data_IF_849527979380
#
_entry.id   IF_849527979380
#
_cell.length_a   1.000
_cell.length_b   1.000
_cell.length_c   1.000
_cell.angle_alpha   90.00
_cell.angle_beta   90.00
_cell.angle_gamma   90.00
#
_symmetry.space_group_name_H-M   'P 1'
#
loop_
_entity.id
_entity.type
_entity.pdbx_description
1 polymer ?
#
# COMPACT_ATOMS: atom_id res chain seq x y z
N UNK A 1 -22.83 2.42 49.70
CA UNK A 1 -21.54 2.26 48.51
C UNK A 1 -22.05 2.03 47.73
N UNK A 2 -21.73 2.62 46.40
CA UNK A 2 -21.86 2.74 45.09
C UNK A 2 -21.35 0.78 44.42
N UNK A 3 -22.04 -0.51 44.27
CA UNK A 3 -21.59 -1.38 43.69
C UNK A 3 -20.95 -1.17 42.26
N UNK A 4 -19.58 -0.64 42.57
CA UNK A 4 -18.83 -1.04 41.15
C UNK A 4 -18.11 -2.38 40.42
N UNK A 5 -19.10 -3.30 41.04
CA UNK A 5 -18.81 -4.42 40.46
C UNK A 5 -18.81 -4.71 38.79
N UNK A 6 -19.12 -3.70 38.13
CA UNK A 6 -19.03 -3.71 36.76
C UNK A 6 -17.95 -3.01 35.87
N UNK A 7 -17.52 -2.73 36.80
CA UNK A 7 -15.77 -1.95 36.63
C UNK A 7 -14.62 -2.61 36.73
N UNK A 8 -14.31 -2.93 36.01
CA UNK A 8 -12.55 -3.96 36.07
C UNK A 8 -11.61 -3.00 36.48
N UNK A 9 -11.42 -1.92 35.72
CA UNK A 9 -10.03 -1.03 36.37
C UNK A 9 -10.72 0.63 35.69
N UNK A 10 -9.54 1.77 36.46
CA UNK A 10 -10.16 3.17 36.33
C UNK A 10 -8.76 3.63 36.41
N UNK A 11 -8.67 4.37 35.23
CA UNK A 11 -7.84 5.62 34.52
C UNK A 11 -8.04 6.55 34.60
N UNK A 12 -7.85 7.92 35.66
CA UNK A 12 -8.44 8.74 36.10
C UNK A 12 -9.33 8.83 36.43
N UNK A 13 -10.40 9.37 35.45
CA UNK A 13 -11.87 9.68 35.51
C UNK A 13 -12.79 8.22 34.18
N UNK A 14 -11.60 7.74 33.26
CA UNK A 14 -12.02 6.75 32.48
C UNK A 14 -12.45 5.22 33.23
N UNK A 15 -13.45 5.03 33.05
CA UNK A 15 -13.67 3.84 33.29
C UNK A 15 -13.60 2.71 32.36
N UNK A 16 -13.20 1.19 33.04
CA UNK A 16 -13.03 0.33 31.83
C UNK A 16 -13.99 -0.79 32.46
N UNK A 17 -15.21 -1.19 31.72
CA UNK A 17 -16.16 -1.91 31.60
C UNK A 17 -15.29 -3.66 31.62
N UNK A 18 -16.54 -4.34 32.46
CA UNK A 18 -16.59 -6.04 32.23
C UNK A 18 -16.72 -6.18 31.02
N UNK A 19 -16.47 -7.63 30.09
CA UNK A 19 -16.01 -7.74 28.58
C UNK A 19 -17.84 -7.99 28.46
N UNK A 20 -18.87 -8.51 29.04
CA UNK A 20 -20.15 -8.42 29.20
C UNK A 20 -21.26 -7.37 28.87
N UNK A 21 -20.76 -6.03 28.98
CA UNK A 21 -21.14 -5.21 28.53
C UNK A 21 -20.68 -4.43 27.40
N UNK A 22 -20.10 -5.09 27.03
CA UNK A 22 -19.45 -4.29 25.44
C UNK A 22 -20.05 -4.46 24.78
N UNK A 23 -21.27 -5.19 24.68
CA UNK A 23 -22.27 -4.93 23.43
C UNK A 23 -23.25 -4.11 23.66
N UNK A 24 -23.00 -3.26 24.83
CA UNK A 24 -23.79 -1.82 24.66
C UNK A 24 -22.95 -0.39 24.45
N UNK A 25 -21.65 -0.85 24.46
CA UNK A 25 -20.78 0.07 23.66
C UNK A 25 -21.45 0.08 21.59
N UNK A 26 -21.56 1.82 21.67
CA UNK A 26 -21.46 1.67 19.85
C UNK A 26 -20.56 1.04 19.16
N UNK A 27 -19.32 0.87 19.53
CA UNK A 27 -18.07 0.28 18.88
C UNK A 27 -18.12 -1.50 18.71
N UNK A 28 -18.48 -1.73 19.73
CA UNK A 28 -18.24 -2.98 19.75
C UNK A 28 -18.70 -4.26 18.99
N UNK A 29 -19.68 -3.95 18.05
CA UNK A 29 -20.40 -4.70 17.02
C UNK A 29 -20.12 -3.72 15.60
N UNK A 30 -19.01 -2.81 15.01
CA UNK A 30 -19.31 -2.14 14.11
C UNK A 30 -17.97 -2.31 13.74
N UNK A 31 -17.56 -1.86 12.54
CA UNK A 31 -16.25 -2.10 11.83
C UNK A 31 -16.21 -0.54 12.15
N UNK A 32 -14.76 0.47 13.14
CA UNK A 32 -14.56 1.76 13.37
C UNK A 32 -13.39 2.31 12.18
N UNK A 33 -14.00 2.90 11.22
CA UNK A 33 -13.11 3.79 10.51
C UNK A 33 -12.43 5.08 11.66
N UNK A 34 -10.86 4.61 11.56
CA UNK A 34 -9.86 5.19 11.95
C UNK A 34 -8.51 5.36 11.14
N UNK A 35 -8.03 6.64 11.47
CA UNK A 35 -6.94 6.63 10.95
C UNK A 35 -6.16 5.84 12.07
N UNK A 36 -4.52 5.41 10.81
CA UNK A 36 -3.64 4.73 11.50
C UNK A 36 -2.89 5.46 12.67
N UNK A 37 -2.30 6.59 12.63
CA UNK A 37 -1.81 7.10 13.74
C UNK A 37 -2.94 6.94 15.29
N UNK A 38 -4.10 7.05 14.84
CA UNK A 38 -5.08 6.50 16.15
C UNK A 38 -4.98 4.99 16.52
N UNK A 39 -5.22 4.13 15.54
CA UNK A 39 -4.81 2.80 15.85
C UNK A 39 -3.63 2.63 16.24
N UNK A 40 -2.20 2.89 15.64
CA UNK A 40 -1.24 2.46 16.59
C UNK A 40 -1.01 3.05 17.49
N UNK A 41 -1.47 4.34 18.30
CA UNK A 41 -1.51 4.86 19.50
C UNK A 41 -2.11 4.46 20.44
N UNK A 42 -3.45 4.32 20.02
CA UNK A 42 -4.69 3.38 20.95
C UNK A 42 -4.39 2.10 21.13
N UNK A 43 -3.67 1.35 20.08
CA UNK A 43 -3.60 -0.50 20.20
C UNK A 43 -2.70 -0.18 21.26
N UNK A 44 -1.39 0.11 21.45
CA UNK A 44 0.17 0.43 22.17
C UNK A 44 -0.86 0.66 23.67
N UNK A 45 -1.23 1.88 23.98
CA UNK A 45 -1.88 1.70 25.33
C UNK A 45 -2.90 0.87 25.63
N UNK A 46 -4.01 0.67 25.19
CA UNK A 46 -4.79 -0.81 25.68
C UNK A 46 -4.19 -1.64 25.81
N UNK A 47 -3.08 -2.40 25.35
CA UNK A 47 -2.53 -3.85 25.20
C UNK A 47 -1.80 -3.75 26.87
N UNK A 48 -1.78 -2.94 27.36
CA UNK A 48 -0.96 -2.86 29.04
C UNK A 48 -2.18 -2.78 29.70
N UNK A 49 -3.27 -2.29 29.90
CA UNK A 49 -4.67 -2.48 30.27
C UNK A 49 -4.98 -4.16 29.80
N UNK A 50 -5.07 -4.77 28.87
CA UNK A 50 -5.61 -5.72 28.54
C UNK A 50 -5.27 -6.67 29.52
N UNK A 51 -3.81 -6.80 29.11
CA UNK A 51 -2.98 -7.84 29.51
C UNK A 51 -2.99 -8.18 31.20
N UNK A 52 -3.47 -6.76 31.98
CA UNK A 52 -3.00 -6.68 33.03
C UNK A 52 -4.99 -6.96 34.06
N UNK A 53 -5.66 -6.64 33.16
CA UNK A 53 -7.17 -6.82 33.78
C UNK A 53 -8.12 -7.56 33.21
N UNK A 54 -7.98 -8.43 31.61
CA UNK A 54 -8.48 -8.69 31.00
C UNK A 54 -8.04 -10.63 31.13
N UNK A 55 -8.56 -11.25 30.46
CA UNK A 55 -8.46 -12.62 29.88
C UNK A 55 -7.46 -12.71 28.62
N UNK A 56 -6.40 -13.61 28.28
CA UNK A 56 -5.29 -13.34 27.84
C UNK A 56 -6.10 -13.37 26.40
N UNK A 57 -6.58 -13.80 25.83
CA UNK A 57 -7.12 -14.24 24.72
C UNK A 57 -7.80 -13.57 24.30
N UNK A 58 -8.44 -12.26 24.47
CA UNK A 58 -9.17 -11.26 23.91
C UNK A 58 -8.86 -10.48 22.55
N UNK A 59 -9.49 -10.52 21.71
CA UNK A 59 -9.08 -10.27 20.58
C UNK A 59 -9.39 -8.87 20.43
N UNK A 60 -10.03 -8.06 21.33
CA UNK A 60 -10.50 -6.66 21.13
C UNK A 60 -9.28 -5.61 21.43
N UNK A 61 -9.37 -4.36 21.54
CA UNK A 61 -8.47 -3.34 22.00
C UNK A 61 -9.13 -2.10 22.31
N UNK A 62 -8.74 -0.86 23.04
CA UNK A 62 -9.39 -0.35 23.42
C UNK A 62 -9.04 1.66 22.57
N UNK A 63 -9.87 1.87 22.00
CA UNK A 63 -9.71 3.40 21.66
C UNK A 63 -10.32 4.11 23.09
N UNK A 64 -9.41 4.91 23.57
CA UNK A 64 -9.92 5.52 25.04
C UNK A 64 -10.40 4.13 25.98
N UNK A 65 -11.52 4.41 26.28
CA UNK A 65 -12.46 2.60 27.30
C UNK A 65 -13.47 2.25 25.93
N UNK A 66 -13.24 3.10 24.82
CA UNK A 66 -14.38 2.06 23.76
C UNK A 66 -13.59 1.06 23.19
N UNK A 67 -14.55 -0.41 23.33
CA UNK A 67 -13.92 -1.92 22.95
C UNK A 67 -13.98 -2.06 21.43
N UNK A 68 -12.67 -1.97 20.78
CA UNK A 68 -12.55 -1.97 19.17
C UNK A 68 -12.07 -3.06 18.94
N UNK A 69 -13.51 -4.03 18.40
CA UNK A 69 -13.29 -5.21 17.56
C UNK A 69 -12.33 -5.58 16.23
N UNK A 70 -13.25 -4.63 15.67
CA UNK A 70 -12.98 -4.73 14.00
C UNK A 70 -12.57 -2.85 13.59
N UNK A 71 -11.84 -2.72 12.86
CA UNK A 71 -11.09 -1.29 11.99
C UNK A 71 -10.95 -1.39 11.19
N UNK A 72 -11.31 -0.01 10.37
CA UNK A 72 -11.51 -0.09 8.88
C UNK A 72 -10.56 1.22 8.73
N UNK A 73 -9.26 1.21 7.58
CA UNK A 73 -8.52 1.81 7.71
C UNK A 73 -8.33 1.98 6.10
N UNK A 74 -7.59 3.11 6.16
CA UNK A 74 -7.18 3.50 3.84
C UNK A 74 -6.12 4.44 3.69
N UNK A 75 -5.21 3.68 3.29
CA UNK A 75 -4.11 4.44 2.98
C UNK A 75 -3.44 3.96 1.89
N UNK A 76 -2.30 4.27 1.12
CA UNK A 76 -1.33 3.81 0.29
C UNK A 76 -0.75 2.64 0.30
N UNK A 77 -0.67 1.82 -0.14
CA UNK A 77 0.37 0.16 -0.18
C UNK A 77 1.64 0.82 -0.41
N UNK A 78 2.15 0.52 0.70
CA UNK A 78 4.05 0.46 1.10
C UNK A 78 4.38 -0.73 0.82
N UNK A 79 5.51 -1.12 0.66
CA UNK A 79 6.64 -2.49 0.98
C UNK A 79 5.87 -3.48 0.77
N UNK A 80 5.35 -4.00 -0.48
CA UNK A 80 4.30 -5.20 -0.68
C UNK A 80 5.28 -6.73 -0.11
N UNK A 81 5.36 -7.78 0.07
CA UNK A 81 6.03 -8.86 -0.27
C UNK A 81 5.51 -9.76 0.44
N UNK A 82 6.09 -11.12 -0.51
CA UNK A 82 4.78 -12.46 0.08
C UNK A 82 5.63 -12.68 0.92
N UNK A 83 4.92 -13.75 2.02
CA UNK A 83 5.56 -14.65 3.26
C UNK A 83 4.87 -15.96 2.78
N UNK A 84 5.56 -17.46 2.95
CA UNK A 84 4.99 -18.18 3.61
C UNK A 84 4.90 -18.23 5.17
N UNK A 85 3.45 -18.42 5.47
CA UNK A 85 3.89 -18.35 7.27
C UNK A 85 2.95 -20.06 7.31
N UNK A 86 2.97 -21.02 8.25
CA UNK A 86 2.53 -22.15 8.34
C UNK A 86 2.14 -22.68 6.73
N UNK A 87 1.07 -23.39 6.38
CA UNK A 87 0.74 -23.83 5.35
C UNK A 87 -0.19 -22.76 4.34
N UNK A 88 -0.02 -21.67 4.34
CA UNK A 88 -0.08 -20.49 3.57
C UNK A 88 0.63 -19.11 3.03
N UNK A 89 0.40 -18.84 1.76
CA UNK A 89 0.78 -17.56 1.67
C UNK A 89 -0.04 -16.27 1.79
N UNK A 90 0.96 -15.15 2.51
CA UNK A 90 0.36 -14.37 3.17
C UNK A 90 0.82 -12.99 2.35
N UNK A 91 0.18 -11.94 1.99
CA UNK A 91 1.04 -10.52 1.59
C UNK A 91 1.15 -9.59 2.55
N UNK A 92 2.52 -9.73 3.01
CA UNK A 92 2.44 -8.19 3.85
C UNK A 92 3.21 -7.26 3.12
N UNK A 93 2.47 -6.11 3.75
CA UNK A 93 2.69 -4.50 3.46
C UNK A 93 2.22 -3.68 4.54
N UNK A 94 2.56 -2.03 4.27
CA UNK A 94 2.31 -1.34 4.91
C UNK A 94 1.09 -0.11 4.37
N UNK A 95 0.31 0.44 4.93
CA UNK A 95 -0.65 1.11 4.38
C UNK A 95 0.07 2.80 5.56
N UNK A 96 0.35 3.91 4.30
CA UNK A 96 0.49 4.90 4.71
C UNK A 96 -0.83 5.84 4.15
N UNK A 97 -1.36 6.28 5.62
CA UNK A 97 -2.72 7.47 5.26
C UNK A 97 -2.21 8.44 5.31
N UNK A 98 -0.90 9.55 5.74
CA UNK A 98 -0.45 10.74 5.53
C UNK A 98 -0.66 11.46 7.35
N UNK A 99 -1.36 10.78 7.93
CA UNK A 99 -1.61 11.26 9.40
C UNK A 99 0.11 10.68 10.24
N UNK A 100 0.92 11.58 11.04
CA UNK A 100 2.26 11.88 11.53
C UNK A 100 2.06 11.85 12.68
N UNK A 101 3.01 11.06 13.23
CA UNK A 101 2.61 10.89 14.88
C UNK A 101 4.51 12.08 15.01
N UNK A 102 4.69 12.96 15.56
CA UNK A 102 5.84 13.50 16.25
C UNK A 102 7.08 12.47 16.12
N UNK A 103 8.10 13.04 15.43
CA UNK A 103 9.09 12.10 15.37
C UNK A 103 9.01 10.83 14.60
N UNK A 104 8.14 10.48 14.25
CA UNK A 104 7.85 8.82 13.91
C UNK A 104 6.64 8.65 12.53
N UNK A 105 7.49 7.65 11.52
CA UNK A 105 6.71 7.49 10.37
C UNK A 105 5.32 6.33 11.09
N UNK A 106 4.26 7.28 10.62
CA UNK A 106 3.26 6.16 11.14
C UNK A 106 2.54 5.24 9.44
N UNK A 107 3.18 4.20 9.72
CA UNK A 107 2.96 3.25 8.93
C UNK A 107 2.14 1.43 9.61
N UNK A 108 1.03 1.88 8.73
CA UNK A 108 0.53 0.34 9.63
C UNK A 108 0.97 -1.05 8.99
N UNK A 109 1.42 -2.24 9.77
CA UNK A 109 1.65 -3.28 8.90
C UNK A 109 0.27 -4.01 9.05
N UNK A 110 0.06 -4.36 7.58
CA UNK A 110 -0.85 -5.38 7.45
C UNK A 110 -0.49 -6.97 6.94
N UNK A 111 -1.45 -7.65 7.09
CA UNK A 111 -1.45 -9.08 6.55
C UNK A 111 -2.51 -9.71 6.18
N UNK A 112 -2.56 -9.93 4.94
CA UNK A 112 -3.71 -10.52 4.02
C UNK A 112 -3.23 -11.86 3.76
N UNK A 113 -4.12 -12.91 3.97
CA UNK A 113 -3.53 -14.29 3.40
C UNK A 113 -4.24 -14.08 1.41
N UNK A 114 -3.39 -15.07 0.89
CA UNK A 114 -4.00 -15.24 -0.49
C UNK A 114 -5.14 -15.36 -1.03
N UNK A 115 -5.82 -16.26 -0.44
CA UNK A 115 -6.92 -16.33 -0.61
C UNK A 115 -8.12 -15.23 -0.69
N UNK A 116 -7.96 -14.35 0.48
CA UNK A 116 -8.61 -12.94 0.85
C UNK A 116 -8.52 -12.34 -0.67
N UNK A 117 -6.97 -11.73 -0.93
CA UNK A 117 -6.68 -11.12 -2.29
C UNK A 117 -7.58 -11.49 -3.20
N UNK A 118 -7.44 -12.78 -3.87
CA UNK A 118 -8.03 -13.52 -4.84
C UNK A 118 -9.68 -13.63 -4.95
N UNK A 119 -10.50 -13.43 -3.94
CA UNK A 119 -11.70 -13.31 -3.44
C UNK A 119 -12.13 -11.73 -3.21
N UNK A 120 -11.64 -10.50 -3.53
CA UNK A 120 -11.46 -9.53 -3.88
C UNK A 120 -11.39 -8.99 -4.88
N UNK A 121 -10.99 -10.11 -5.93
CA UNK A 121 -10.36 -9.99 -7.50
C UNK A 121 -9.54 -8.75 -7.96
N UNK A 122 -8.56 -8.86 -6.35
CA UNK A 122 -6.95 -8.13 -6.40
C UNK A 122 -6.18 -8.96 -7.24
N UNK A 123 -5.17 -8.41 -8.28
CA UNK A 123 -3.81 -9.21 -8.55
C UNK A 123 -3.16 -9.67 -7.44
N UNK A 124 -2.19 -10.53 -8.17
CA UNK A 124 -1.46 -11.81 -7.12
C UNK A 124 -0.37 -10.81 -7.22
N UNK A 125 -0.23 -9.60 -7.82
CA UNK A 125 1.12 -8.53 -8.07
C UNK A 125 1.26 -7.53 -7.13
N UNK A 126 2.18 -7.16 -7.12
CA UNK A 126 2.33 -6.12 -6.33
C UNK A 126 1.61 -4.53 -6.32
N UNK A 127 0.76 -4.56 -5.51
CA UNK A 127 0.06 -3.46 -5.48
C UNK A 127 0.25 -2.31 -4.28
N UNK A 128 1.69 -2.06 -4.54
CA UNK A 128 2.39 -0.94 -4.04
C UNK A 128 1.75 0.29 -4.42
N UNK A 129 2.05 1.49 -3.85
CA UNK A 129 1.37 2.72 -4.88
C UNK A 129 -0.35 2.87 -4.93
N UNK A 130 -0.62 1.38 -4.47
CA UNK A 130 -2.37 1.69 -5.09
C UNK A 130 -3.04 1.89 -3.18
N UNK A 131 -3.81 2.98 -3.33
CA UNK A 131 -4.81 3.32 -2.33
C UNK A 131 -5.68 2.37 -1.90
N UNK A 132 -5.86 1.48 -0.80
CA UNK A 132 -6.57 0.18 0.01
C UNK A 132 -7.20 0.48 0.82
N UNK A 133 -8.57 0.24 1.01
CA UNK A 133 -9.41 0.45 2.02
C UNK A 133 -9.57 -0.52 2.77
N UNK A 134 -9.05 -1.43 3.99
CA UNK A 134 -8.45 -2.71 4.66
C UNK A 134 -9.51 -2.48 6.25
N UNK A 135 -10.17 -3.79 5.82
CA UNK A 135 -10.59 -3.71 7.57
C UNK A 135 -9.76 -4.80 7.95
N UNK A 136 -9.84 -4.98 9.10
CA UNK A 136 -9.04 -6.34 9.93
C UNK A 136 -9.34 -6.02 11.59
N UNK A 137 -8.32 -6.91 12.05
CA UNK A 137 -8.16 -6.78 13.34
C UNK A 137 -6.82 -6.41 13.76
N UNK A 138 -6.22 -5.98 15.02
CA UNK A 138 -5.23 -6.20 15.35
C UNK A 138 -4.75 -7.30 15.70
N UNK A 139 -3.82 -7.87 15.53
CA UNK A 139 -3.08 -9.05 16.36
C UNK A 139 -2.34 -8.98 17.19
N UNK A 140 -1.92 -9.83 17.92
CA UNK A 140 -0.28 -9.61 18.50
C UNK A 140 0.99 -9.31 18.43
N UNK A 141 1.13 -9.07 17.03
CA UNK A 141 2.13 -9.11 16.35
C UNK A 141 2.40 -7.58 15.84
N UNK A 142 1.43 -6.70 16.63
CA UNK A 142 0.76 -5.03 16.00
C UNK A 142 0.40 -5.09 14.45
N UNK A 143 0.12 -6.00 13.79
CA UNK A 143 -0.08 -6.35 12.63
C UNK A 143 -1.89 -6.59 12.38
N UNK A 144 -2.29 -5.57 11.51
CA UNK A 144 -3.97 -5.56 11.01
C UNK A 144 -3.56 -6.75 10.27
N UNK A 145 -4.35 -7.63 10.91
CA UNK A 145 -5.24 -8.89 9.91
C UNK A 145 -6.35 -8.76 9.43
N UNK A 146 -6.45 -8.88 7.81
CA UNK A 146 -6.86 -8.24 6.77
C UNK A 146 -8.10 -9.46 6.06
N UNK A 147 -9.06 -8.92 7.28
CA UNK A 147 -10.56 -9.70 6.71
C UNK A 147 -11.40 -9.28 5.52
N UNK A 148 -11.21 -8.16 4.80
CA UNK A 148 -11.76 -7.34 3.87
C UNK A 148 -10.69 -6.20 3.00
N UNK A 149 -10.37 -6.09 1.67
CA UNK A 149 -9.35 -5.34 1.00
C UNK A 149 -10.14 -4.96 -0.35
N UNK A 150 -10.28 -3.44 -0.35
CA UNK A 150 -11.45 -2.68 -1.57
C UNK A 150 -10.17 -1.70 -2.14
N UNK A 151 -10.37 -1.57 -3.74
CA UNK A 151 -9.69 -0.51 -3.63
C UNK A 151 -10.49 0.67 -3.60
N UNK A 152 -9.74 1.82 -3.49
CA UNK A 152 -10.52 3.50 -3.58
C UNK A 152 -9.62 3.88 -4.72
N UNK A 153 -10.41 4.22 -5.94
CA UNK A 153 -10.31 4.60 -7.21
C UNK A 153 -10.01 6.32 -6.83
N UNK A 154 -10.61 6.75 -6.16
CA UNK A 154 -10.96 8.38 -6.35
C UNK A 154 -10.26 9.17 -5.15
N UNK A 155 -9.86 10.69 -5.24
CA UNK A 155 -9.69 11.43 -3.89
C UNK A 155 -10.85 11.68 -3.46
N UNK A 156 -11.79 11.40 -4.47
CA UNK A 156 -13.14 11.82 -3.35
C UNK A 156 -13.56 10.78 -2.45
N UNK A 157 -13.83 9.98 -2.30
CA UNK A 157 -13.60 8.79 -1.71
C UNK A 157 -12.98 8.53 -1.09
N UNK A 158 -11.48 9.28 -0.76
CA UNK A 158 -10.42 8.86 0.43
C UNK A 158 -11.38 10.21 1.10
N UNK A 159 -11.37 11.52 0.43
CA UNK A 159 -11.85 12.76 1.47
C UNK A 159 -13.01 12.40 2.20
N UNK A 160 -14.15 11.56 2.13
CA UNK A 160 -15.36 10.78 2.12
C UNK A 160 -15.19 9.89 3.86
N UNK A 161 -13.81 9.24 3.13
CA UNK A 161 -13.17 8.26 4.24
C UNK A 161 -13.11 8.81 5.34
N UNK A 162 -12.28 9.65 5.37
CA UNK A 162 -11.51 11.42 6.20
C UNK A 162 -11.88 11.86 7.41
N UNK A 163 -13.80 12.59 6.49
CA UNK A 163 -14.50 12.70 6.90
C UNK A 163 -15.20 11.72 7.98
N UNK A 164 -15.53 10.73 7.35
CA UNK A 164 -16.07 9.52 8.55
C UNK A 164 -15.02 9.31 9.42
N UNK A 165 -13.76 9.26 9.78
CA UNK A 165 -12.75 8.93 10.60
C UNK A 165 -12.66 10.23 11.50
N UNK A 166 -12.89 10.92 11.04
CA UNK A 166 -13.22 12.48 11.91
C UNK A 166 -14.10 12.48 12.99
N UNK A 167 -15.69 12.08 12.11
CA UNK A 167 -16.43 12.07 12.71
C UNK A 167 -16.80 11.22 14.11
N UNK A 168 -15.98 9.99 13.80
CA UNK A 168 -15.80 8.76 14.89
C UNK A 168 -14.88 9.02 15.95
N UNK A 169 -13.76 9.81 15.60
CA UNK A 169 -12.79 10.45 16.39
C UNK A 169 -13.36 11.51 17.30
N UNK A 170 -13.94 12.22 17.03
CA UNK A 170 -14.66 13.21 17.80
C UNK A 170 -15.49 12.17 18.93
N UNK A 171 -16.71 11.11 18.32
CA UNK A 171 -16.95 10.09 19.10
C UNK A 171 -16.54 9.93 20.11
N UNK A 172 -15.09 8.65 19.94
CA UNK A 172 -14.58 8.28 20.63
C UNK A 172 -13.44 9.24 21.78
N UNK A 173 -13.09 10.18 21.27
CA UNK A 173 -12.17 11.25 22.30
C UNK A 173 -12.97 11.55 23.66
N UNK A 174 -14.35 11.16 23.63
CA UNK A 174 -15.12 11.02 24.62
C UNK A 174 -15.38 9.58 25.32
N UNK A 175 -14.53 9.60 27.01
CA UNK A 175 -14.90 8.24 27.47
C UNK A 175 -16.29 7.80 27.17
N UNK A 176 -16.29 6.56 26.78
CA UNK A 176 -17.85 5.55 26.88
C UNK A 176 -18.00 5.50 28.69
N UNK A 177 -19.36 6.05 28.51
CA UNK A 177 -19.85 5.79 30.08
C UNK A 177 -21.45 5.31 29.67
N UNK A 178 -21.58 4.13 30.65
CA UNK A 178 -22.72 3.19 30.43
C UNK A 178 -23.49 3.80 31.04
N UNK A 179 -24.97 3.75 30.21
CA UNK A 179 -26.28 4.03 30.81
C UNK A 179 -26.89 3.73 31.92
N UNK A 180 -27.02 4.61 32.53
CA UNK A 180 -27.68 4.40 33.79
C UNK A 180 -28.67 3.68 33.94
N UNK A 181 -29.32 3.19 32.68
CA UNK A 181 -30.69 2.44 32.77
C UNK A 181 -30.10 1.12 32.19
N UNK A 182 -29.07 0.63 31.85
CA UNK A 182 -27.97 -0.65 31.68
C UNK A 182 -28.04 -1.07 33.24
N UNK A 183 -27.15 0.24 33.74
CA UNK A 183 -26.85 -0.05 34.77
C UNK A 183 -27.70 -0.57 36.44
N UNK A 184 -28.61 -0.17 35.99
CA UNK A 184 -30.22 -0.59 36.61
C UNK A 184 -30.55 -1.74 36.59
N UNK A 185 -30.59 -2.47 35.42
CA UNK A 185 -31.22 -3.76 34.87
C UNK A 185 -29.90 -5.05 35.10
N UNK A 186 -28.60 -4.38 35.46
CA UNK A 186 -27.56 -5.16 36.44
C UNK A 186 -28.01 -5.31 37.77
N UNK A 187 -28.65 -4.44 38.04
CA UNK A 187 -29.03 -4.14 40.25
C UNK A 187 -30.40 -5.18 40.25
N UNK A 188 -30.97 -5.25 38.86
CA UNK A 188 -32.81 -5.44 38.87
C UNK A 188 -32.40 -7.49 38.88
N UNK A 189 -32.03 -7.75 38.51
CA UNK A 189 -31.79 -9.48 38.43
C UNK A 189 -32.06 -10.33 39.88
N UNK A 190 -31.30 -9.38 40.85
CA UNK A 190 -32.06 -9.92 41.99
C UNK A 190 -33.31 -10.17 42.51
N UNK A 191 -33.74 -11.55 42.58
CA UNK A 191 -34.94 -11.93 42.78
C UNK A 191 -35.06 -12.18 44.59
N UNK A 192 -34.79 -10.64 44.98
CA UNK A 192 -34.50 -11.17 46.84
C UNK A 192 -34.19 -12.13 47.57
N UNK A 193 -33.08 -12.90 46.79
CA UNK A 193 -32.14 -13.46 47.53
C UNK A 193 -30.90 -13.11 47.41
N UNK A 194 -30.63 -12.36 48.97
CA UNK A 194 -29.06 -11.87 49.30
C UNK A 194 -28.18 -12.67 48.37
N UNK A 195 -27.66 -12.26 47.55
CA UNK A 195 -26.15 -12.99 47.36
C UNK A 195 -25.35 -13.23 48.21
N UNK A 196 -25.60 -14.64 48.70
CA UNK A 196 -24.53 -14.45 49.92
C UNK A 196 -23.23 -15.46 49.02
N UNK A 197 -22.12 -13.86 48.95
CA UNK A 197 -21.05 -14.31 48.61
C UNK A 197 -20.37 -14.75 47.17
N UNK A 198 -20.96 -13.78 46.75
CA UNK A 198 -19.86 -13.73 45.19
C UNK A 198 -19.59 -12.44 44.70
N UNK A 199 -18.39 -11.94 44.19
CA UNK A 199 -18.43 -10.82 43.35
C UNK A 199 -19.33 -10.69 41.92
N UNK A 200 -19.83 -9.89 41.26
CA UNK A 200 -20.45 -9.57 40.23
C UNK A 200 -19.88 -10.22 39.03
N UNK A 201 -18.07 -10.58 39.09
CA UNK A 201 -17.13 -11.34 38.35
C UNK A 201 -17.61 -12.54 38.40
N UNK A 202 -17.57 -13.21 39.90
CA UNK A 202 -17.66 -14.75 40.11
C UNK A 202 -19.41 -14.92 39.68
N UNK A 203 -20.43 -14.26 39.49
CA UNK A 203 -21.31 -14.82 39.78
C UNK A 203 -22.24 -15.01 37.93
N UNK A 204 -21.05 -13.94 36.71
CA UNK A 204 -20.62 -13.99 35.64
C UNK A 204 -19.92 -15.15 35.16
N UNK A 205 -18.97 -15.65 35.96
CA UNK A 205 -17.83 -16.42 35.76
C UNK A 205 -19.07 -17.87 35.97
N UNK A 206 -19.88 -17.67 36.73
CA UNK A 206 -20.37 -19.28 36.65
C UNK A 206 -21.54 -19.70 35.99
N UNK A 207 -21.92 -18.58 35.15
CA UNK A 207 -22.92 -18.09 33.86
C UNK A 207 -22.18 -18.50 33.00
N UNK A 208 -21.09 -17.96 32.35
CA UNK A 208 -20.11 -18.66 31.19
C UNK A 208 -19.64 -19.78 31.70
N UNK A 209 -19.46 -20.44 32.74
CA UNK A 209 -19.14 -21.92 33.16
C UNK A 209 -20.65 -22.74 32.70
N UNK A 210 -21.68 -22.47 33.20
CA UNK A 210 -22.47 -22.85 33.08
C UNK A 210 -23.19 -22.69 31.27
N UNK A 211 -22.94 -22.04 30.57
CA UNK A 211 -22.90 -21.69 29.58
C UNK A 211 -22.13 -23.07 28.63
N UNK A 212 -20.98 -22.92 28.93
CA UNK A 212 -19.89 -23.75 28.56
C UNK A 212 -20.38 -25.21 28.76
N UNK A 213 -20.80 -25.46 29.82
CA UNK A 213 -21.50 -26.89 30.24
C UNK A 213 -22.22 -27.33 29.63
N UNK A 214 -23.16 -26.10 29.43
CA UNK A 214 -24.29 -26.63 28.45
C UNK A 214 -24.32 -26.80 26.87
N UNK A 215 -23.10 -26.18 26.23
CA UNK A 215 -22.82 -26.57 25.57
C UNK A 215 -21.74 -27.49 24.83
N UNK A 216 -20.88 -28.29 26.07
CA UNK A 216 -20.69 -29.17 26.20
C UNK A 216 -21.26 -30.81 26.54
N UNK A 217 -22.54 -30.09 26.99
CA UNK A 217 -23.37 -31.98 26.56
C UNK A 217 -23.84 -32.38 25.86
N UNK A 218 -23.84 -33.25 25.18
CA UNK A 218 -24.06 -34.06 24.05
C UNK A 218 -25.75 -34.67 24.29
N UNK A 219 -25.93 -34.51 25.47
CA UNK A 219 -27.42 -34.88 26.17
C UNK A 219 -28.36 -33.96 26.27
N UNK A 220 -28.44 -33.02 25.06
CA UNK A 220 -29.99 -32.63 25.19
C UNK A 220 -30.71 -33.25 24.40
N UNK A 221 -31.38 -34.63 25.15
CA UNK A 221 -32.19 -35.31 24.64
C UNK A 221 -33.78 -34.40 24.55
N UNK A 222 -34.16 -34.14 23.52
CA UNK A 222 -35.51 -33.17 23.43
C UNK A 222 -36.89 -34.46 23.65
N UNK A 223 -36.93 -34.85 24.96
CA UNK A 223 -38.03 -35.97 25.35
C UNK A 223 -38.36 -35.86 26.23
N UNK A 224 -39.10 -34.50 26.58
CA UNK A 224 -39.93 -34.36 27.52
C UNK A 224 -41.39 -34.06 27.16
N UNK A 225 -41.97 -35.14 26.82
CA UNK A 225 -43.13 -35.86 26.61
C UNK A 225 -43.32 -36.92 26.72
N UNK A 226 -43.99 -36.97 28.17
CA UNK A 226 -44.31 -37.92 28.75
C UNK A 226 -45.24 -39.39 27.76
N UNK A 227 -45.15 -39.93 27.33
CA UNK A 227 -46.33 -41.25 27.37
C UNK A 227 -45.85 -42.16 26.77
N UNK A 228 -45.46 -43.36 27.93
CA UNK A 228 -45.44 -45.18 27.74
C UNK A 228 -46.09 -45.58 26.45
N UNK A 229 -45.24 -46.19 25.58
CA UNK A 229 -46.06 -47.25 25.15
C UNK A 229 -44.34 -48.36 24.80
N UNK A 230 -44.68 -49.49 24.36
CA UNK A 230 -44.01 -50.46 24.60
C UNK A 230 -43.27 -50.72 22.92
N UNK A 231 -42.33 -51.38 22.94
CA UNK A 231 -41.06 -52.00 22.19
C UNK A 231 -41.61 -52.83 21.58
N UNK A 232 -41.83 -52.61 20.53
CA UNK A 232 -41.66 -53.86 18.94
C UNK A 232 -40.80 -53.39 17.89
N UNK A 233 -40.03 -54.48 18.03
CA UNK A 233 -39.50 -54.89 16.59
C UNK A 233 -40.14 -55.42 15.55
N UNK A 234 -39.57 -55.05 14.72
CA UNK A 234 -39.29 -56.34 13.37
C UNK A 234 -38.76 -55.48 12.39
N UNK A 235 -37.31 -56.26 11.80
CA UNK A 235 -36.88 -56.65 10.93
C UNK A 235 -37.06 -56.37 9.94
N UNK A 236 -36.11 -56.43 8.73
CA UNK A 236 -35.65 -55.71 7.54
C UNK A 236 -36.84 -55.66 6.08
N UNK A 237 -36.84 -54.96 5.52
CA UNK A 237 -37.01 -55.12 4.06
C UNK A 237 -36.10 -54.19 3.18
N UNK A 238 -35.58 -54.87 2.19
CA UNK A 238 -34.89 -54.01 0.92
C UNK A 238 -35.44 -53.48 -0.09
N UNK A 239 -35.07 -52.78 -1.00
CA UNK A 239 -35.46 -52.55 -2.18
C UNK A 239 -36.33 -51.19 -2.71
N UNK A 240 -35.88 -50.21 -3.21
CA UNK A 240 -36.63 -49.43 -3.95
C UNK A 240 -36.18 -47.90 -4.53
N UNK A 241 -35.21 -48.23 -5.35
CA UNK A 241 -34.95 -46.97 -6.36
C UNK A 241 -36.05 -45.89 -6.94
N UNK A 242 -35.87 -45.09 -7.13
CA UNK A 242 -37.65 -44.41 -7.85
C UNK A 242 -36.62 -42.83 -7.86
N UNK A 243 -36.26 -42.58 -9.45
CA UNK A 243 -36.14 -41.38 -9.96
C UNK A 243 -37.21 -40.60 -9.98
N UNK A 244 -37.33 -39.15 -9.68
CA UNK A 244 -38.54 -38.62 -10.29
C UNK A 244 -38.05 -37.70 -11.40
N UNK A 245 -38.14 -37.66 -12.25
CA UNK A 245 -38.50 -37.12 -13.34
C UNK A 245 -38.94 -35.75 -12.96
N UNK A 246 -38.76 -34.39 -13.20
CA UNK A 246 -39.71 -32.96 -13.66
C UNK A 246 -39.00 -32.41 -14.50
N UNK A 247 -39.94 -32.41 -15.60
CA UNK A 247 -40.07 -31.99 -17.15
C UNK A 247 -40.36 -30.98 -17.08
N UNK A 248 -40.03 -29.62 -18.28
CA UNK A 248 -39.91 -28.72 -18.97
C UNK A 248 -41.14 -28.15 -18.99
N UNK A 249 -40.82 -26.77 -18.38
CA UNK A 249 -41.53 -25.60 -19.79
C UNK A 249 -41.23 -23.94 -19.19
N UNK A 250 -40.68 -23.38 -19.90
CA UNK A 250 -41.01 -22.49 -20.60
C UNK A 250 -39.70 -21.42 -21.19
N UNK A 251 -39.67 -21.20 -22.84
CA UNK A 251 -39.50 -20.17 -23.95
C UNK A 251 -39.09 -18.92 -23.21
N UNK A 252 -37.55 -18.43 -23.38
CA UNK A 252 -37.48 -17.04 -24.36
C UNK A 252 -36.30 -17.22 -24.82
N UNK A 253 -36.34 -17.36 -26.40
CA UNK A 253 -35.07 -16.81 -27.04
C UNK A 253 -34.56 -15.50 -27.33
N UNK A 254 -33.18 -15.59 -27.51
CA UNK A 254 -33.12 -14.15 -28.21
C UNK A 254 -31.23 -14.47 -28.52
N UNK A 255 -31.10 -14.33 -29.44
CA UNK A 255 -30.44 -13.94 -30.23
C UNK A 255 -28.77 -13.70 -30.12
N UNK A 256 -28.02 -15.38 -31.46
CA UNK A 256 -27.15 -15.00 -31.49
C UNK A 256 -26.12 -13.59 -31.67
N UNK A 257 -24.79 -13.64 -31.40
CA UNK A 257 -23.47 -13.05 -32.51
C UNK A 257 -22.23 -13.92 -31.71
N UNK A 258 -21.55 -14.14 -32.73
CA UNK A 258 -20.72 -14.83 -33.02
C UNK A 258 -18.96 -14.53 -32.71
N UNK A 259 -18.75 -15.45 -31.73
CA UNK A 259 -16.91 -15.67 -31.84
C UNK A 259 -16.23 -15.84 -32.66
N UNK A 260 -14.83 -15.09 -32.41
CA UNK A 260 -13.98 -15.41 -33.62
C UNK A 260 -12.72 -16.58 -32.49
N UNK A 261 -12.49 -17.60 -32.54
CA UNK A 261 -11.51 -18.59 -32.00
C UNK A 261 -10.01 -17.56 -32.45
N UNK A 262 -9.22 -18.03 -31.42
CA UNK A 262 -7.92 -17.64 -31.46
C UNK A 262 -6.97 -18.56 -31.13
N UNK A 263 -6.44 -19.67 -31.39
CA UNK A 263 -5.26 -21.03 -30.58
C UNK A 263 -4.25 -20.07 -30.28
N UNK A 264 -4.29 -20.18 -29.05
CA UNK A 264 -2.57 -19.63 -28.72
C UNK A 264 -2.19 -21.06 -28.23
N UNK A 265 -0.54 -21.92 -28.85
CA UNK A 265 -0.09 -22.75 -28.11
C UNK A 265 0.88 -22.85 -26.78
N UNK A 266 0.53 -23.40 -25.97
CA UNK A 266 1.39 -23.17 -24.96
C UNK A 266 2.69 -23.42 -25.07
N UNK A 267 3.80 -22.87 -24.87
CA UNK A 267 5.19 -23.08 -24.40
C UNK A 267 5.29 -23.00 -22.80
N UNK A 268 5.42 -23.34 -21.87
CA UNK A 268 6.01 -22.85 -20.80
C UNK A 268 7.41 -23.66 -20.37
N UNK A 269 8.45 -22.99 -20.63
CA UNK A 269 9.98 -23.35 -20.44
C UNK A 269 10.41 -21.91 -20.83
N UNK A 270 11.22 -21.29 -19.65
CA UNK A 270 12.37 -20.24 -19.59
C UNK A 270 11.85 -18.72 -19.18
N UNK A 271 11.08 -18.80 -17.63
CA UNK A 271 10.99 -17.36 -17.34
C UNK A 271 11.77 -17.70 -15.72
N UNK A 272 12.73 -18.17 -14.91
CA UNK A 272 13.64 -18.72 -13.80
C UNK A 272 14.78 -17.72 -13.98
N UNK A 273 15.46 -17.43 -15.13
CA UNK A 273 16.79 -16.87 -15.33
C UNK A 273 16.99 -15.78 -15.74
N UNK A 274 15.93 -15.00 -15.65
CA UNK A 274 15.71 -13.49 -16.19
C UNK A 274 16.14 -12.78 -14.48
N UNK A 275 15.40 -13.07 -13.64
CA UNK A 275 15.33 -11.98 -12.30
C UNK A 275 16.16 -11.46 -12.04
N UNK A 276 17.71 -12.24 -11.86
CA UNK A 276 18.59 -11.85 -11.21
C UNK A 276 19.67 -11.12 -11.78
N UNK A 277 19.31 -10.10 -12.82
CA UNK A 277 20.36 -9.37 -13.35
C UNK A 277 19.74 -8.07 -13.20
N UNK A 278 18.46 -7.63 -12.30
CA UNK A 278 18.17 -5.89 -12.67
C UNK A 278 18.10 -5.73 -11.30
N UNK A 279 18.93 -6.40 -10.13
CA UNK A 279 18.76 -6.17 -9.05
C UNK A 279 20.25 -5.09 -8.60
N UNK A 280 20.89 -5.10 -9.80
CA UNK A 280 22.31 -4.55 -9.44
C UNK A 280 22.27 -3.14 -9.74
N UNK A 281 21.31 -2.52 -9.79
CA UNK A 281 21.00 -0.97 -10.16
C UNK A 281 20.31 0.11 -9.35
N UNK A 282 20.68 -0.47 -7.92
CA UNK A 282 20.23 1.22 -7.14
C UNK A 282 21.67 1.62 -6.70
N UNK A 283 21.95 2.23 -7.39
CA UNK A 283 23.46 3.49 -7.34
C UNK A 283 22.92 4.40 -5.98
N UNK A 284 23.25 4.07 -4.79
CA UNK A 284 23.65 5.18 -3.99
C UNK A 284 24.72 6.25 -3.84
N UNK A 285 24.69 7.22 -4.59
CA UNK A 285 25.24 8.47 -4.57
C UNK A 285 25.23 8.92 -3.38
N UNK A 286 26.18 8.03 -2.26
CA UNK A 286 27.21 9.33 -1.30
C UNK A 286 27.71 8.24 -0.52
N UNK A 287 29.30 8.52 -0.77
CA UNK A 287 30.36 8.65 -0.12
C UNK A 287 30.90 7.25 0.38
N UNK A 288 31.55 6.38 0.02
CA UNK A 288 32.95 5.59 0.73
C UNK A 288 34.00 4.92 -0.17
N UNK A 289 35.24 5.21 -0.27
CA UNK A 289 36.47 5.14 -1.27
C UNK A 289 36.68 3.21 -1.13
N UNK A 290 36.55 2.68 -2.30
CA UNK A 290 37.74 1.45 -2.32
C UNK A 290 37.44 -0.06 -2.18
N UNK A 291 36.85 -0.25 -3.53
CA UNK A 291 38.05 -1.70 -4.36
C UNK A 291 37.43 -2.17 -5.98
N UNK A 292 38.40 -2.54 -6.20
CA UNK A 292 38.07 -3.12 -7.60
C UNK A 292 38.79 -2.00 -9.10
N UNK A 293 39.39 -2.46 -9.11
CA UNK A 293 40.32 -1.41 -10.46
C UNK A 293 39.89 -2.36 -11.60
N UNK A 294 39.22 -3.95 -11.69
CA UNK A 294 39.53 -4.70 -12.96
C UNK A 294 37.81 -5.18 -12.96
N UNK A 295 37.14 -4.65 -12.00
CA UNK A 295 35.90 -4.63 -13.09
C UNK A 295 35.36 -3.13 -13.82
N UNK A 296 36.30 -2.25 -13.72
CA UNK A 296 35.86 -0.40 -14.73
C UNK A 296 36.12 -0.55 -15.97
N UNK A 297 36.68 -1.44 -16.58
CA UNK A 297 37.06 -1.95 -17.84
C UNK A 297 35.80 -2.11 -18.86
N UNK A 298 34.74 -2.90 -18.23
CA UNK A 298 33.54 -3.53 -19.08
C UNK A 298 32.33 -2.64 -19.06
N UNK A 299 32.08 -1.89 -17.56
CA UNK A 299 31.13 -1.14 -17.18
C UNK A 299 31.38 0.55 -18.08
N UNK A 300 32.65 0.60 -18.38
CA UNK A 300 32.79 2.06 -19.12
C UNK A 300 32.15 2.45 -20.58
N UNK A 301 32.06 1.24 -21.68
CA UNK A 301 31.74 1.39 -22.61
C UNK A 301 29.96 2.02 -22.94
N UNK A 302 29.30 1.26 -21.79
CA UNK A 302 27.95 1.94 -22.58
C UNK A 302 27.30 2.95 -21.67
N UNK A 303 28.31 3.61 -20.57
CA UNK A 303 27.69 4.57 -19.99
C UNK A 303 27.93 5.88 -20.15
N UNK A 304 29.25 6.33 -21.23
CA UNK A 304 29.18 7.73 -21.51
C UNK A 304 28.07 8.14 -22.68
N UNK A 305 27.67 7.69 -23.52
CA UNK A 305 26.57 8.15 -24.50
C UNK A 305 25.27 8.43 -23.38
N UNK A 306 25.08 7.20 -22.92
CA UNK A 306 23.84 8.00 -21.45
C UNK A 306 24.04 8.89 -20.72
N UNK A 307 25.48 8.64 -20.16
CA UNK A 307 25.94 9.96 -19.18
C UNK A 307 25.53 11.57 -20.37
N UNK A 308 26.28 11.20 -21.50
CA UNK A 308 26.02 13.06 -22.20
C UNK A 308 24.75 13.17 -22.38
N UNK A 309 24.07 12.48 -22.23
CA UNK A 309 22.88 12.63 -22.91
C UNK A 309 22.01 13.26 -21.18
N UNK A 310 22.34 12.33 -19.84
CA UNK A 310 21.97 12.94 -19.07
C UNK A 310 22.60 14.49 -18.62
N UNK A 311 23.95 14.54 -18.76
CA UNK A 311 24.17 16.14 -18.79
C UNK A 311 23.61 17.14 -19.25
N UNK A 312 23.65 17.02 -21.13
CA UNK A 312 22.97 17.33 -21.77
C UNK A 312 21.85 17.77 -21.45
N UNK A 313 20.60 16.73 -21.02
CA UNK A 313 19.53 17.29 -20.24
C UNK A 313 19.46 18.56 -19.46
N UNK A 314 20.51 18.11 -18.17
CA UNK A 314 20.50 18.61 -17.42
C UNK A 314 20.94 20.44 -17.45
N UNK A 315 22.11 20.39 -18.38
CA UNK A 315 22.56 21.96 -19.28
C UNK A 315 21.23 22.30 -19.66
N UNK A 316 20.18 21.87 -20.48
CA UNK A 316 19.11 22.58 -21.09
C UNK A 316 18.39 23.07 -19.81
N UNK A 317 18.09 22.44 -19.10
CA UNK A 317 17.36 22.55 -17.55
C UNK A 317 17.30 24.17 -17.29
N UNK A 318 19.12 24.33 -16.91
CA UNK A 318 19.24 25.39 -16.20
C UNK A 318 19.64 26.16 -17.07
N UNK A 319 18.83 26.26 -18.21
CA UNK A 319 19.28 27.61 -19.28
C UNK A 319 18.02 28.25 -18.91
N UNK A 320 18.45 29.90 -19.03
CA UNK A 320 17.34 31.11 -18.16
C UNK A 320 16.36 31.29 -19.10
N UNK A 321 16.90 31.12 -20.83
CA UNK A 321 16.16 31.14 -21.70
C UNK A 321 15.68 30.45 -22.47
N UNK A 322 13.93 30.39 -23.02
CA UNK A 322 13.26 29.48 -23.22
C UNK A 322 13.80 28.55 -24.94
N UNK A 323 14.63 29.65 -25.56
CA UNK A 323 15.47 29.28 -26.75
C UNK A 323 17.13 29.73 -26.51
N UNK A 324 17.66 28.63 -27.09
CA UNK A 324 19.20 28.67 -26.70
C UNK A 324 19.35 28.60 -28.00
N UNK A 325 21.20 28.54 -28.84
CA UNK A 325 21.39 28.75 -30.23
C UNK A 325 22.06 27.29 -29.92
N UNK A 326 21.78 26.09 -30.91
CA UNK A 326 22.36 25.25 -30.50
C UNK A 326 24.06 24.97 -31.13
N UNK A 327 24.66 26.47 -31.68
CA UNK A 327 25.76 26.19 -31.88
C UNK A 327 26.50 26.17 -30.90
N UNK A 328 25.97 27.56 -29.89
CA UNK A 328 26.24 28.40 -28.44
C UNK A 328 26.32 26.86 -27.51
N UNK A 329 25.34 25.71 -27.11
CA UNK A 329 25.22 24.63 -26.61
C UNK A 329 26.46 23.44 -27.20
N UNK A 330 26.37 23.37 -28.66
CA UNK A 330 27.72 22.12 -29.03
C UNK A 330 29.10 22.90 -28.83
N UNK A 331 29.70 24.22 -28.66
CA UNK A 331 31.19 24.76 -27.76
C UNK A 331 30.53 25.23 -26.27
N UNK A 332 29.73 24.71 -25.40
CA UNK A 332 29.63 24.40 -24.04
C UNK A 332 31.11 23.90 -24.00
N UNK A 333 31.85 24.83 -22.75
CA UNK A 333 33.27 23.77 -22.44
C UNK A 333 32.89 22.49 -21.56
N UNK A 334 31.91 22.14 -20.88
CA UNK A 334 31.21 21.25 -19.91
C UNK A 334 31.21 20.28 -20.59
N UNK A 335 29.85 20.74 -21.71
CA UNK A 335 29.76 19.23 -22.41
C UNK A 335 30.53 18.83 -22.92
N UNK A 336 31.66 19.58 -23.73
CA UNK A 336 32.15 19.31 -24.93
C UNK A 336 33.16 18.64 -24.54
N UNK A 337 33.76 18.95 -23.58
CA UNK A 337 34.66 17.91 -22.30
C UNK A 337 33.80 16.36 -22.50
N UNK A 338 32.65 15.94 -22.27
CA UNK A 338 31.95 15.02 -21.65
C UNK A 338 31.73 14.17 -23.23
N UNK A 339 31.23 15.07 -24.04
CA UNK A 339 31.04 14.80 -25.46
C UNK A 339 32.15 14.42 -26.18
N UNK A 340 33.37 14.89 -26.04
CA UNK A 340 34.87 14.43 -26.84
C UNK A 340 35.11 13.00 -25.78
N UNK A 341 34.99 12.86 -24.35
CA UNK A 341 35.19 11.49 -23.85
C UNK A 341 34.07 10.48 -24.38
N UNK A 342 33.04 10.91 -24.64
CA UNK A 342 31.70 10.16 -25.10
C UNK A 342 32.39 9.65 -26.14
N UNK A 343 32.39 10.68 -27.61
CA UNK A 343 32.96 10.32 -28.86
C UNK A 343 34.95 9.60 -28.71
N UNK A 344 35.40 9.72 -27.95
CA UNK A 344 36.47 9.01 -27.91
C UNK A 344 36.32 7.76 -27.14
N UNK A 345 35.57 7.09 -26.46
CA UNK A 345 34.82 5.60 -26.55
C UNK A 345 34.41 5.01 -27.65
N UNK A 346 33.62 5.94 -28.25
CA UNK A 346 32.88 5.13 -28.95
C UNK A 346 33.32 5.07 -31.14
N UNK A 347 34.64 6.20 -30.58
CA UNK A 347 35.96 6.06 -31.88
C UNK A 347 36.67 4.29 -31.82
N UNK A 348 36.69 4.29 -30.56
CA UNK A 348 37.83 2.91 -30.41
C UNK A 348 37.51 1.88 -30.35
N UNK A 349 35.86 1.87 -30.44
CA UNK A 349 34.96 0.89 -30.75
C UNK A 349 34.72 0.27 -32.03
N UNK A 350 34.52 1.27 -32.92
CA UNK A 350 35.08 1.06 -34.29
C UNK A 350 36.35 1.24 -34.95
N UNK A 351 37.54 0.90 -34.38
CA UNK A 351 38.44 0.91 -35.04
C UNK A 351 38.91 0.11 -35.81
N UNK A 352 37.10 -0.89 -36.60
CA UNK A 352 37.91 -1.67 -37.75
C UNK A 352 36.62 -1.61 -39.18
N UNK A 353 36.47 -0.41 -38.68
CA UNK A 353 35.51 -0.02 -40.12
C UNK A 353 36.30 1.39 -40.91
N UNK A 354 37.26 2.13 -40.50
CA UNK A 354 37.68 3.05 -40.94
C UNK A 354 38.00 4.24 -39.77
N UNK A 355 38.92 4.96 -40.47
CA UNK A 355 39.10 6.03 -39.44
C UNK A 355 38.34 7.60 -39.80
N UNK A 356 36.78 7.29 -39.18
CA UNK A 356 36.70 8.52 -38.74
C UNK A 356 36.96 9.61 -37.94
N UNK A 357 36.92 10.43 -38.70
CA UNK A 357 37.45 11.93 -37.79
C UNK A 357 36.73 12.04 -36.35
N UNK A 358 37.28 12.26 -35.41
CA UNK A 358 37.06 12.00 -34.05
C UNK A 358 35.54 13.47 -34.12
N UNK A 359 36.03 14.77 -34.82
CA UNK A 359 34.95 15.93 -34.52
C UNK A 359 33.45 15.06 -35.02
N UNK A 360 33.59 14.77 -36.74
CA UNK A 360 32.28 14.03 -36.85
C UNK A 360 31.75 13.09 -36.30
N UNK A 361 32.35 12.17 -35.58
CA UNK A 361 31.84 11.52 -34.22
C UNK A 361 30.79 11.95 -33.13
N UNK A 362 31.78 12.85 -33.00
CA UNK A 362 31.28 13.96 -31.64
C UNK A 362 29.87 15.25 -32.43
N UNK A 363 29.95 15.45 -33.50
CA UNK A 363 28.70 16.30 -34.62
C UNK A 363 27.63 15.02 -34.48
N UNK A 364 28.17 13.90 -34.72
CA UNK A 364 26.90 12.69 -35.02
C UNK A 364 26.14 12.12 -33.65
N UNK A 365 26.99 12.24 -32.41
CA UNK A 365 26.87 12.17 -30.68
C UNK A 365 25.70 13.47 -30.62
N UNK A 366 25.99 14.38 -30.80
CA UNK A 366 25.13 15.71 -30.26
C UNK A 366 24.27 15.82 -30.90
N UNK A 367 24.38 15.51 -32.34
CA UNK A 367 22.90 15.52 -33.03
C UNK A 367 21.63 14.06 -32.53
N UNK A 368 22.43 13.04 -32.09
CA UNK A 368 21.60 12.12 -32.14
C UNK A 368 20.82 12.01 -30.62
N UNK A 369 21.59 12.98 -29.82
CA UNK A 369 21.10 13.32 -28.26
C UNK A 369 19.91 14.85 -28.75
N UNK A 370 20.26 15.22 -29.78
CA UNK A 370 19.03 16.48 -30.03
C UNK A 370 18.25 15.92 -30.75
N UNK A 371 18.09 15.36 -31.96
CA UNK A 371 17.18 14.28 -32.32
C UNK A 371 16.24 13.29 -31.62
N UNK A 372 17.14 12.74 -30.74
CA UNK A 372 16.38 11.72 -29.57
C UNK A 372 15.29 12.66 -28.74
N UNK A 373 15.86 13.48 -28.06
CA UNK A 373 14.99 15.15 -27.23
C UNK A 373 14.17 15.30 -28.08
N UNK A 374 13.84 15.58 -29.58
CA UNK A 374 12.87 16.29 -30.25
C UNK A 374 11.82 15.20 -30.37
N UNK A 375 12.38 13.92 -30.81
CA UNK A 375 11.09 12.34 -30.86
C UNK A 375 10.66 12.71 -30.00
N UNK A 376 11.20 13.32 -28.54
CA UNK A 376 10.04 13.07 -27.72
C UNK A 376 9.20 14.56 -27.37
N UNK A 377 9.23 15.42 -28.33
CA UNK A 377 8.84 16.30 -28.26
C UNK A 377 9.40 17.15 -27.16
N UNK A 378 10.15 17.14 -26.43
CA UNK A 378 10.47 17.85 -24.99
C UNK A 378 11.22 19.09 -25.53
N UNK A 379 11.99 19.09 -26.89
CA UNK A 379 12.67 20.18 -27.19
C UNK A 379 11.64 20.32 -29.21
N UNK A 380 12.08 21.44 -29.79
CA UNK A 380 11.71 21.82 -31.10
C UNK A 380 12.80 22.54 -31.67
N UNK A 381 13.54 22.48 -32.58
CA UNK A 381 14.27 22.60 -33.30
C UNK A 381 13.99 23.64 -34.50
N UNK A 382 14.21 24.39 -34.46
CA UNK A 382 13.94 25.92 -35.07
C UNK A 382 14.78 26.79 -36.19
N UNK A 383 14.25 27.02 -37.22
CA UNK A 383 15.14 27.69 -38.01
C UNK A 383 16.60 26.90 -38.79
N UNK A 384 16.35 25.99 -39.55
CA UNK A 384 17.27 24.63 -40.09
C UNK A 384 18.07 24.21 -38.62
N UNK A 385 17.48 24.10 -37.49
CA UNK A 385 18.23 23.75 -35.98
C UNK A 385 19.04 24.37 -35.75
N UNK A 386 19.04 26.27 -36.00
CA UNK A 386 19.86 26.91 -35.25
C UNK A 386 19.39 27.14 -34.15
N UNK A 387 18.24 26.98 -33.84
CA UNK A 387 17.76 27.29 -32.29
C UNK A 387 17.10 25.88 -31.80
N UNK A 388 17.47 25.97 -30.68
CA UNK A 388 16.54 24.71 -29.39
C UNK A 388 15.76 25.62 -28.81
N UNK A 389 14.31 25.00 -28.59
CA UNK A 389 13.44 25.59 -27.81
C UNK A 389 13.04 24.79 -26.91
N UNK A 390 12.96 24.69 -25.67
CA UNK A 390 13.52 24.27 -24.56
C UNK A 390 11.72 24.24 -23.49
N UNK A 391 10.83 24.91 -24.23
CA UNK A 391 9.39 25.43 -23.56
C UNK A 391 9.25 24.13 -23.07
N UNK A 392 8.69 23.02 -24.09
CA UNK A 392 8.10 21.97 -23.39
C UNK A 392 8.68 21.26 -22.28
N UNK A 393 10.01 21.51 -22.53
CA UNK A 393 10.82 20.82 -21.49
C UNK A 393 10.98 21.16 -20.24
N UNK A 394 10.72 22.43 -20.11
CA UNK A 394 10.55 23.55 -18.73
C UNK A 394 9.21 23.45 -18.28
N UNK A 395 8.29 22.95 -19.10
CA UNK A 395 6.98 22.32 -18.89
C UNK A 395 6.67 21.08 -17.81
N UNK A 396 7.50 20.48 -18.79
CA UNK A 396 7.33 18.77 -17.99
C UNK A 396 8.09 18.98 -16.91
N UNK A 397 9.35 19.34 -16.26
CA UNK A 397 10.10 20.04 -15.44
C UNK A 397 9.42 20.65 -14.19
N UNK A 398 8.33 21.85 -14.31
CA UNK A 398 7.59 22.34 -13.54
C UNK A 398 6.80 21.13 -13.03
N UNK A 399 5.77 20.66 -13.63
CA UNK A 399 4.67 19.56 -13.60
C UNK A 399 5.79 18.80 -12.45
N UNK A 400 6.83 18.33 -13.04
CA UNK A 400 7.19 17.12 -12.21
C UNK A 400 7.74 17.90 -10.58
N UNK A 401 8.16 18.98 -10.82
CA UNK A 401 8.34 19.80 -9.44
C UNK A 401 7.37 20.19 -8.33
N UNK A 402 6.39 20.78 -9.15
CA UNK A 402 5.15 20.86 -8.22
C UNK A 402 4.76 19.47 -7.22
N UNK A 403 4.25 18.21 -8.37
CA UNK A 403 4.25 17.31 -7.85
C UNK A 403 5.16 16.36 -6.49
N UNK A 404 6.82 16.72 -6.79
CA UNK A 404 7.64 16.52 -5.28
C UNK A 404 7.40 17.51 -4.56
N UNK A 405 7.11 19.03 -5.08
CA UNK A 405 6.70 19.88 -3.88
C UNK A 405 5.56 19.52 -3.37
N UNK A 406 4.66 19.23 -3.65
CA UNK A 406 3.14 18.49 -2.79
C UNK A 406 3.50 17.62 -2.02
N UNK A 407 4.23 16.58 -2.55
CA UNK A 407 4.06 15.22 -1.71
C UNK A 407 5.17 15.33 -0.63
N UNK A 408 6.34 16.12 -0.57
CA UNK A 408 6.62 16.56 0.74
C UNK A 408 6.61 17.03 1.38
N UNK A 409 5.28 18.47 1.10
CA UNK A 409 5.14 19.32 2.04
C UNK A 409 3.43 18.64 2.81
N UNK A 410 3.34 17.00 2.33
CA UNK A 410 1.98 16.72 2.72
C UNK A 410 2.53 15.63 3.93
N UNK A 411 4.34 15.33 4.08
CA UNK A 411 4.86 14.34 4.80
C UNK A 411 4.94 12.83 3.99
N UNK A 412 4.41 13.02 3.02
CA UNK A 412 4.36 11.83 2.47
C UNK A 412 5.61 10.93 2.71
N UNK A 413 6.30 10.10 3.39
CA UNK A 413 6.78 8.53 3.30
C UNK A 413 7.42 7.90 1.60
N UNK A 414 6.11 7.92 0.42
CA UNK A 414 6.56 7.19 -0.50
C UNK A 414 5.34 7.90 -1.48
N UNK A 415 6.42 8.80 -2.90
CA UNK A 415 5.26 8.45 -4.01
C UNK A 415 5.33 8.06 -4.99
N UNK A 416 4.27 7.62 -5.37
CA UNK A 416 4.13 6.98 -7.44
C UNK A 416 4.32 7.77 -8.00
N UNK A 417 5.55 7.67 -9.04
CA UNK A 417 5.68 7.71 -10.62
C UNK A 417 4.52 6.83 -11.35
N UNK A 418 3.67 7.44 -11.70
CA UNK A 418 2.66 6.42 -12.58
C UNK A 418 3.25 7.24 -14.31
N UNK A 419 3.95 6.46 -15.10
CA UNK A 419 4.74 7.10 -16.04
C UNK A 419 3.46 7.41 -17.48
N UNK A 420 2.42 6.46 -17.30
CA UNK A 420 1.13 6.45 -18.31
C UNK A 420 0.70 8.03 -18.13
N UNK A 421 0.60 8.11 -17.20
CA UNK A 421 -0.11 9.34 -16.02
C UNK A 421 0.34 10.67 -16.62
N UNK A 422 1.61 10.61 -16.38
CA UNK A 422 2.73 11.52 -16.94
C UNK A 422 2.65 11.93 -18.53
N UNK A 423 2.72 10.99 -19.21
CA UNK A 423 2.63 11.32 -20.39
C UNK A 423 1.37 12.02 -21.04
N UNK A 424 0.14 11.13 -20.39
CA UNK A 424 -1.33 12.04 -20.61
C UNK A 424 -1.42 13.35 -20.04
N UNK A 425 -0.82 13.69 -18.82
CA UNK A 425 -0.80 14.79 -18.40
C UNK A 425 -0.44 15.83 -19.07
N UNK A 426 0.66 15.63 -19.32
CA UNK A 426 1.87 16.50 -20.37
C UNK A 426 1.24 16.68 -21.87
N UNK A 427 0.64 15.35 -21.90
CA UNK A 427 0.39 15.26 -23.78
C UNK A 427 1.42 14.44 -24.65
N UNK A 428 2.34 14.48 -24.14
CA UNK A 428 3.96 13.76 -24.71
C UNK A 428 4.25 12.49 -24.78
N UNK A 429 3.24 11.64 -25.45
CA UNK A 429 3.49 9.90 -26.01
C UNK A 429 4.52 9.49 -25.89
N UNK A 430 5.29 10.09 -26.38
CA UNK A 430 7.01 9.23 -26.55
C UNK A 430 7.89 9.67 -25.30
N UNK A 431 7.13 10.09 -24.47
CA UNK A 431 8.55 10.27 -22.74
C UNK A 431 8.71 8.86 -22.82
N UNK A 432 9.88 8.39 -22.85
CA UNK A 432 10.66 7.37 -22.12
C UNK A 432 10.20 7.49 -21.13
N UNK A 433 10.23 6.19 -20.30
CA UNK A 433 10.24 6.54 -18.91
C UNK A 433 11.79 6.65 -17.83
N UNK A 434 12.70 6.69 -18.43
CA UNK A 434 14.19 6.37 -18.07
C UNK A 434 13.96 8.02 -18.09
N UNK A 435 13.53 9.23 -19.41
CA UNK A 435 13.76 10.71 -19.16
C UNK A 435 12.83 11.29 -18.27
N UNK A 436 11.96 10.53 -18.04
CA UNK A 436 10.81 10.69 -16.94
C UNK A 436 11.78 10.86 -15.28
N UNK A 437 12.39 9.49 -15.49
CA UNK A 437 13.20 9.46 -14.35
C UNK A 437 14.11 10.26 -14.21
N UNK A 438 14.88 10.78 -14.91
CA UNK A 438 15.86 11.58 -15.44
C UNK A 438 15.31 13.44 -14.69
N UNK A 439 14.37 13.32 -15.11
CA UNK A 439 13.43 14.58 -14.62
C UNK A 439 13.34 14.64 -12.92
N UNK A 440 12.50 13.62 -12.81
CA UNK A 440 12.79 13.44 -11.66
C UNK A 440 13.93 13.49 -10.41
N UNK A 441 14.99 12.90 -10.99
CA UNK A 441 15.73 13.07 -9.69
C UNK A 441 16.27 14.04 -10.05
N UNK A 442 16.53 15.27 -11.34
CA UNK A 442 17.26 16.49 -11.46
C UNK A 442 15.91 17.56 -10.77
N UNK A 443 14.81 17.48 -10.35
CA UNK A 443 13.81 18.41 -9.50
C UNK A 443 13.99 18.08 -8.17
N UNK A 444 14.15 16.59 -7.73
CA UNK A 444 14.17 16.46 -6.10
C UNK A 444 15.57 17.10 -6.07
N UNK A 445 17.00 16.73 -6.66
CA UNK A 445 18.42 17.72 -6.37
C UNK A 445 17.75 19.31 -6.29
N UNK A 446 17.10 19.87 -7.06
CA UNK A 446 17.10 21.57 -7.09
C UNK A 446 15.99 21.33 -5.79
N UNK A 447 15.07 20.69 -5.63
CA UNK A 447 13.89 20.69 -4.71
C UNK A 447 14.86 20.90 -3.38
N UNK A 448 15.74 19.69 -2.94
CA UNK A 448 16.15 20.11 -1.69
C UNK A 448 17.46 20.86 -1.88
N UNK A 449 18.10 21.54 -2.73
CA UNK A 449 18.97 21.88 -2.55
C UNK A 449 18.56 23.54 -2.11
N UNK A 450 17.13 23.82 -2.82
CA UNK A 450 16.47 25.21 -2.63
C UNK A 450 15.84 25.04 -1.09
N UNK A 451 15.27 23.98 -0.55
CA UNK A 451 14.88 24.74 0.67
C UNK A 451 15.29 24.34 2.21
N UNK A 452 16.46 24.32 2.03
CA UNK A 452 17.72 24.06 3.18
C UNK A 452 16.77 22.73 3.94
N UNK A 453 16.53 22.00 3.58
CA UNK A 453 15.72 20.47 4.34
C UNK A 453 17.02 18.89 4.04
N UNK A 454 17.84 20.09 4.17
CA UNK A 454 19.71 19.10 4.47
C UNK A 454 19.41 17.69 4.47
N UNK A 455 18.18 17.19 5.72
CA UNK A 455 17.85 15.91 5.99
C UNK A 455 17.13 15.07 5.24
N UNK A 456 16.73 15.20 4.63
CA UNK A 456 15.54 14.11 4.28
C UNK A 456 16.41 13.81 2.95
N UNK A 457 16.63 12.32 2.99
CA UNK A 457 17.22 11.32 2.03
C UNK A 457 16.43 10.77 1.27
N UNK A 458 16.19 10.86 -0.12
CA UNK A 458 15.56 10.18 -1.23
C UNK A 458 15.75 8.96 -1.56
N UNK A 459 15.43 8.01 -2.62
CA UNK A 459 15.29 7.24 -3.06
C UNK A 459 14.48 6.64 -4.18
N UNK A 460 14.98 6.02 -5.61
CA UNK A 460 13.42 6.01 -7.01
C UNK A 460 13.72 4.30 -6.80
N UNK A 461 12.54 3.42 -6.10
CA UNK A 461 12.65 2.29 -6.34
C UNK A 461 11.67 1.62 -8.14
N UNK A 462 12.52 1.37 -8.64
CA UNK A 462 11.94 0.71 -10.19
C UNK A 462 11.68 -0.77 -9.73
N UNK A 463 10.21 -0.34 -9.72
CA UNK A 463 9.33 -1.38 -9.41
C UNK A 463 8.54 -2.53 -10.60
N UNK A 464 7.58 -1.65 -11.67
CA UNK A 464 7.67 -1.93 -13.14
C UNK A 464 7.96 -0.88 -14.08
N UNK A 465 7.28 -1.25 -15.53
CA UNK A 465 7.47 -0.52 -16.91
C UNK A 465 6.66 0.59 -16.60
N UNK A 466 5.64 0.34 -15.96
CA UNK A 466 4.45 1.13 -15.79
C UNK A 466 4.76 2.05 -14.70
N UNK A 467 5.41 1.93 -13.37
CA UNK A 467 5.66 2.65 -11.97
C UNK A 467 6.84 2.89 -11.23
N UNK A 468 7.19 4.25 -11.33
CA UNK A 468 7.96 3.70 -9.95
C UNK A 468 7.91 4.48 -8.52
N UNK A 469 8.61 4.21 -7.25
CA UNK A 469 8.10 5.22 -6.52
C UNK A 469 9.25 5.52 -6.05
N UNK A 470 8.92 6.65 -5.32
CA UNK A 470 9.97 7.64 -4.74
C UNK A 470 10.01 7.64 -3.53
N UNK A 471 11.13 7.62 -2.86
CA UNK A 471 10.64 6.84 -1.40
C UNK A 471 11.57 8.60 -0.47
N UNK A 472 10.88 8.97 1.11
CA UNK A 472 11.48 9.74 1.50
C UNK A 472 11.74 9.46 2.54
N UNK A 473 12.98 9.62 3.41
CA UNK A 473 13.39 9.88 4.71
C UNK A 473 13.35 10.91 5.25
N UNK A 474 12.31 11.85 6.59
CA UNK A 474 12.69 12.81 7.01
C UNK A 474 13.27 12.76 8.24
N UNK A 475 14.40 13.60 8.73
CA UNK A 475 15.03 13.57 9.72
C UNK A 475 15.01 14.86 10.37
#
# INVERSE_FOLDING_TARGET
MHNNGHIVHQEGETLYYVTLLFKYSQTATITVPCFIRDVLMHYSRSVTAIKRYYPRDTAFWFFNNHPIDSVMVLGCVAGWKWKFIGDSDYAIFHLDDCTVLPDQVTLLKCKCSKSLLMRSGLPLGDLSGWTLRVRGRMNDYEELEVDLLEICGDLLAEIEFWKECFKVKRLLDKPWILDDSVSSLLSTQDDGRPLQYGTFVECLERKQFKNDLELASPYCSEDDTSYSNEIIFPIDEEVGCLESDLDQSHLMEFGVSESPKTLIVANEDSVVNQRQRISELTLADNSMSGRSQLAKREISKGHNSKYYGQQFLKYLLHQKFTEISTMNTYRNATLNGILTSAATNKSESRLHQGSEALEDVKMMLFNEVLQRLASMELISLFERQKLINIKNLKSCFNYISERISTVVKLGCYTGKIDYRHIRDALGYRNLTNYVILELYKEALRHFFASTHQSNVRWWIDLNNEEVSFIHFEYG
#
